data_IF_518370327788
#
_entry.id   IF_518370327788
#
_cell.length_a   1.000
_cell.length_b   1.000
_cell.length_c   1.000
_cell.angle_alpha   90.00
_cell.angle_beta   90.00
_cell.angle_gamma   90.00
#
_symmetry.space_group_name_H-M   'P 1'
#
loop_
_entity.id
_entity.type
_entity.pdbx_description
1 polymer ?
#
# COMPACT_ATOMS: atom_id res chain seq x y z
N UNK A 1 23.30 2.17 52.11
CA UNK A 1 23.46 3.01 53.38
C UNK A 1 23.92 4.84 53.09
N UNK A 2 23.01 5.67 53.41
CA UNK A 2 23.66 6.81 53.39
C UNK A 2 24.57 7.34 53.99
N UNK A 3 25.80 7.96 53.06
CA UNK A 3 26.83 8.95 53.64
C UNK A 3 27.09 10.19 54.44
N UNK A 4 26.32 10.66 52.90
CA UNK A 4 26.00 12.09 53.20
C UNK A 4 24.90 12.57 53.50
N UNK A 5 24.11 13.81 54.12
CA UNK A 5 23.08 14.40 53.73
C UNK A 5 23.14 15.97 53.80
N UNK A 6 22.58 16.69 52.64
CA UNK A 6 22.60 18.10 52.77
C UNK A 6 21.06 18.56 52.36
N UNK A 7 21.03 19.97 52.58
CA UNK A 7 19.94 20.60 51.82
C UNK A 7 20.24 21.34 50.84
N UNK A 8 19.56 21.71 49.91
CA UNK A 8 19.84 22.22 48.79
C UNK A 8 18.84 23.09 48.28
N UNK A 9 18.37 23.77 48.18
CA UNK A 9 18.20 25.36 47.59
C UNK A 9 17.70 25.55 46.51
N UNK A 10 16.77 25.32 45.56
CA UNK A 10 16.22 26.16 44.66
C UNK A 10 16.27 28.12 44.09
N UNK A 11 16.52 28.62 45.43
CA UNK A 11 16.41 29.78 45.95
C UNK A 11 17.75 30.95 46.28
N UNK A 12 18.32 30.16 47.19
CA UNK A 12 19.32 30.73 48.19
C UNK A 12 20.47 31.22 46.73
N UNK A 13 21.39 31.57 47.39
CA UNK A 13 22.10 32.08 46.03
C UNK A 13 23.59 31.18 45.82
N UNK A 14 23.80 30.28 47.38
CA UNK A 14 24.99 29.24 47.58
C UNK A 14 24.53 27.86 48.43
N UNK A 15 24.81 26.61 47.89
CA UNK A 15 24.35 25.81 48.40
C UNK A 15 25.43 25.34 49.47
N UNK A 16 25.34 25.51 50.70
CA UNK A 16 26.80 25.31 51.77
C UNK A 16 26.93 23.94 52.12
N UNK A 17 27.30 23.34 51.82
CA UNK A 17 27.16 21.55 52.03
C UNK A 17 28.75 21.45 52.45
N UNK A 18 28.35 20.75 53.59
CA UNK A 18 30.10 19.80 53.88
C UNK A 18 30.79 18.67 52.70
N UNK A 19 31.75 18.74 52.83
CA UNK A 19 32.91 18.26 51.69
C UNK A 19 31.82 16.78 51.65
N UNK A 20 31.55 16.56 50.44
CA UNK A 20 31.69 15.01 50.39
C UNK A 20 32.99 14.46 48.95
N UNK A 21 33.48 13.71 49.88
CA UNK A 21 34.97 12.87 49.46
C UNK A 21 33.83 11.35 48.89
N UNK A 22 33.77 11.65 48.14
CA UNK A 22 33.38 10.03 46.83
C UNK A 22 34.34 9.57 46.22
N UNK A 23 34.44 7.95 46.69
CA UNK A 23 36.03 7.34 45.95
C UNK A 23 35.19 6.65 45.18
N UNK A 24 36.26 7.00 43.97
CA UNK A 24 36.63 6.20 42.16
C UNK A 24 36.24 5.36 42.48
N UNK A 25 35.25 4.08 41.77
CA UNK A 25 35.49 2.61 41.52
C UNK A 25 34.54 2.15 42.67
N UNK A 26 33.88 2.84 43.79
CA UNK A 26 33.15 2.29 44.60
C UNK A 26 31.62 2.13 44.10
N UNK A 27 30.87 0.96 44.08
CA UNK A 27 29.91 1.00 43.75
C UNK A 27 28.39 0.75 44.66
N UNK A 28 27.29 1.37 44.65
CA UNK A 28 26.60 1.45 45.44
C UNK A 28 26.65 1.85 46.84
N UNK A 29 27.63 2.39 47.22
CA UNK A 29 28.02 2.61 48.46
C UNK A 29 27.33 4.05 48.85
N UNK A 30 28.24 5.27 48.01
CA UNK A 30 28.59 6.34 47.95
C UNK A 30 27.02 7.27 47.44
N UNK A 31 26.07 7.24 48.68
CA UNK A 31 24.98 7.53 48.82
C UNK A 31 24.74 9.18 49.39
N UNK A 32 24.39 10.07 48.13
CA UNK A 32 23.77 11.35 49.36
C UNK A 32 22.20 11.73 49.40
N UNK A 33 21.90 11.99 50.31
CA UNK A 33 20.45 12.28 50.70
C UNK A 33 20.61 13.81 50.86
N UNK A 34 19.81 13.86 49.82
CA UNK A 34 19.26 15.85 49.74
C UNK A 34 17.95 15.87 50.24
N UNK A 35 17.57 17.36 50.84
CA UNK A 35 16.61 17.17 50.94
C UNK A 35 16.31 19.36 50.10
N UNK A 36 15.53 18.80 49.25
CA UNK A 36 15.21 20.16 48.37
C UNK A 36 14.07 21.01 48.81
N UNK A 37 14.55 22.40 49.03
CA UNK A 37 14.00 23.26 49.76
C UNK A 37 13.85 24.61 48.82
N UNK A 38 13.01 25.00 48.66
CA UNK A 38 12.27 26.79 47.89
C UNK A 38 11.68 27.53 48.69
N UNK A 39 12.58 28.60 49.15
CA UNK A 39 12.40 29.80 50.16
C UNK A 39 12.61 29.01 51.29
N UNK A 40 13.24 28.21 52.10
CA UNK A 40 13.45 27.48 52.86
C UNK A 40 12.64 26.64 53.51
N UNK A 41 11.17 25.74 52.69
CA UNK A 41 10.52 25.08 52.94
C UNK A 41 10.63 23.91 51.77
N UNK A 42 10.76 22.96 52.65
CA UNK A 42 10.57 21.56 51.54
C UNK A 42 9.85 21.66 50.69
N UNK A 43 10.01 21.16 49.59
CA UNK A 43 9.59 21.43 47.82
C UNK A 43 8.86 19.91 47.76
N UNK A 44 7.93 20.06 47.54
CA UNK A 44 6.71 18.92 46.94
C UNK A 44 7.15 18.56 45.71
N UNK A 45 7.54 17.17 45.31
CA UNK A 45 8.08 16.64 44.28
C UNK A 45 6.94 15.51 43.85
N UNK A 46 5.85 15.83 44.04
CA UNK A 46 4.77 14.82 44.13
C UNK A 46 4.50 15.25 42.61
N UNK A 47 4.77 13.45 41.70
CA UNK A 47 4.91 13.68 40.29
C UNK A 47 5.67 14.32 39.65
N UNK A 48 6.94 14.91 39.71
CA UNK A 48 8.04 15.07 39.24
C UNK A 48 9.27 13.96 39.30
N UNK A 49 9.93 14.35 38.49
CA UNK A 49 11.35 13.21 38.11
C UNK A 49 12.63 14.52 38.64
N UNK A 50 13.50 13.76 39.12
CA UNK A 50 15.00 14.52 39.55
C UNK A 50 16.09 13.98 38.93
N UNK A 51 17.02 15.08 38.60
CA UNK A 51 18.13 14.40 37.90
C UNK A 51 19.08 15.45 38.42
N UNK A 52 20.56 14.47 39.14
CA UNK A 52 21.78 14.76 39.15
C UNK A 52 22.22 15.21 37.55
N UNK A 53 22.32 16.61 37.44
CA UNK A 53 23.33 16.96 36.57
C UNK A 53 24.69 17.98 36.97
N UNK A 54 26.03 17.89 35.97
CA UNK A 54 26.96 17.87 35.74
C UNK A 54 27.85 17.86 35.14
N UNK A 55 28.98 18.92 34.70
CA UNK A 55 29.53 18.98 33.83
C UNK A 55 31.19 18.38 34.25
N UNK A 56 31.54 17.04 34.00
CA UNK A 56 32.95 16.33 34.50
C UNK A 56 33.90 16.81 33.85
N UNK A 57 34.99 17.25 34.63
CA UNK A 57 36.13 18.10 33.87
C UNK A 57 36.00 18.94 33.34
N UNK A 58 35.31 19.32 32.80
CA UNK A 58 34.46 20.80 32.06
C UNK A 58 34.34 20.04 30.80
N UNK A 59 33.95 19.14 30.61
CA UNK A 59 34.35 18.47 29.05
C UNK A 59 32.95 17.41 29.04
N UNK A 60 32.76 16.71 29.90
CA UNK A 60 31.88 15.91 29.46
C UNK A 60 30.48 16.38 30.58
N UNK A 61 29.01 16.75 29.69
CA UNK A 61 28.15 16.93 30.92
C UNK A 61 26.95 15.02 30.79
N UNK A 62 27.00 15.26 32.11
CA UNK A 62 26.54 13.99 32.37
C UNK A 62 24.72 14.26 33.40
N UNK A 63 23.79 13.67 32.80
CA UNK A 63 22.29 13.71 33.52
C UNK A 63 22.10 12.22 33.58
N UNK A 64 21.90 11.99 35.41
CA UNK A 64 21.19 10.92 36.42
C UNK A 64 20.12 10.85 36.80
N UNK A 65 19.62 9.44 36.86
CA UNK A 65 18.24 10.08 37.59
C UNK A 65 18.48 9.82 39.25
N UNK A 66 17.99 10.94 40.02
CA UNK A 66 17.86 10.16 41.65
C UNK A 66 16.59 9.86 42.00
N UNK A 67 16.58 9.06 42.96
CA UNK A 67 15.74 8.28 43.62
C UNK A 67 14.71 9.11 44.35
N UNK A 68 13.35 9.90 44.33
CA UNK A 68 12.54 10.38 45.33
C UNK A 68 12.58 9.32 46.23
N UNK A 69 12.97 9.27 48.04
CA UNK A 69 12.60 8.85 48.77
C UNK A 69 10.93 9.21 49.69
N UNK A 70 10.86 10.82 49.59
CA UNK A 70 9.87 11.10 50.33
C UNK A 70 9.76 12.31 49.80
N UNK A 71 8.48 12.42 48.82
CA UNK A 71 8.24 13.34 47.74
C UNK A 71 7.41 14.77 48.61
N UNK A 72 6.66 14.30 49.51
CA UNK A 72 6.06 15.44 50.34
C UNK A 72 6.89 16.60 51.21
N UNK A 73 7.94 15.79 51.13
CA UNK A 73 9.01 16.55 52.25
C UNK A 73 10.71 16.97 51.45
N UNK A 74 10.33 16.93 49.96
CA UNK A 74 11.50 16.72 49.11
C UNK A 74 12.56 16.68 49.46
N UNK A 75 12.56 15.01 49.74
CA UNK A 75 13.83 14.11 50.43
C UNK A 75 13.98 13.06 48.98
N UNK A 76 15.78 12.81 48.30
CA UNK A 76 15.98 12.80 47.50
C UNK A 76 17.12 12.26 47.70
N UNK A 77 17.59 10.73 47.15
CA UNK A 77 18.90 9.77 46.90
C UNK A 77 19.47 9.67 45.60
N UNK A 78 20.61 10.41 45.84
CA UNK A 78 21.79 10.14 44.55
C UNK A 78 22.52 9.16 45.07
N UNK A 79 23.14 7.72 44.43
CA UNK A 79 23.97 7.26 44.40
C UNK A 79 24.81 7.51 43.47
N UNK A 80 25.80 8.16 43.89
CA UNK A 80 27.28 8.44 42.65
C UNK A 80 27.59 7.26 42.02
N UNK A 81 27.92 7.32 40.90
CA UNK A 81 28.00 6.38 39.56
C UNK A 81 29.40 6.32 39.25
N UNK A 82 29.91 5.69 38.41
CA UNK A 82 30.78 5.79 37.53
C UNK A 82 30.96 6.63 36.36
N UNK A 83 29.80 7.39 35.90
CA UNK A 83 30.63 8.70 35.84
C UNK A 83 30.34 9.76 36.03
N UNK A 84 30.03 10.15 37.17
CA UNK A 84 30.01 11.18 38.75
C UNK A 84 31.21 10.87 39.28
N UNK A 85 31.79 10.02 39.21
CA UNK A 85 33.02 9.83 39.56
C UNK A 85 34.17 9.45 38.75
N UNK A 86 34.14 10.00 37.60
CA UNK A 86 35.12 10.01 36.39
C UNK A 86 36.10 10.40 36.27
N UNK A 87 36.53 11.86 36.93
CA UNK A 87 37.78 12.68 37.28
C UNK A 87 38.01 13.04 38.48
N UNK A 88 38.80 12.55 38.82
CA UNK A 88 39.80 13.06 40.48
C UNK A 88 39.70 14.13 40.91
N UNK A 89 39.23 15.21 41.38
CA UNK A 89 39.10 16.44 42.13
C UNK A 89 38.20 16.99 42.45
N UNK A 90 37.87 18.19 42.61
CA UNK A 90 36.64 18.26 42.73
C UNK A 90 35.67 18.87 41.25
N UNK A 91 34.48 18.66 41.68
CA UNK A 91 33.47 18.44 40.83
C UNK A 91 32.24 19.60 41.06
N UNK A 92 31.27 19.92 40.24
CA UNK A 92 30.51 20.73 40.40
C UNK A 92 29.16 20.83 39.95
N UNK A 93 27.84 20.12 40.55
CA UNK A 93 26.53 19.94 39.94
C UNK A 93 25.48 20.37 41.17
N UNK A 94 24.45 19.77 40.12
CA UNK A 94 23.30 20.63 40.81
C UNK A 94 21.98 19.60 40.55
N UNK A 95 20.69 19.37 40.97
CA UNK A 95 19.54 18.52 40.85
C UNK A 95 18.61 19.73 40.05
N UNK A 96 18.04 18.86 38.70
CA UNK A 96 17.14 19.69 37.68
C UNK A 96 15.92 18.81 38.32
N UNK A 97 14.68 19.29 38.22
CA UNK A 97 13.36 19.33 38.69
C UNK A 97 12.67 19.05 37.35
N UNK A 98 11.80 17.94 37.01
CA UNK A 98 11.05 17.59 36.11
C UNK A 98 9.40 16.89 36.35
N UNK A 99 8.50 17.73 35.64
CA UNK A 99 7.25 17.95 35.57
C UNK A 99 6.72 17.34 34.08
N UNK A 100 6.82 15.56 33.74
CA UNK A 100 6.57 15.19 32.81
C UNK A 100 8.16 15.69 31.94
N UNK A 101 7.83 16.47 30.34
CA UNK A 101 9.05 16.71 30.04
C UNK A 101 9.33 18.05 30.09
N UNK A 102 8.51 18.80 31.18
CA UNK A 102 9.12 20.17 31.39
C UNK A 102 10.02 20.58 32.75
N UNK A 103 10.91 21.10 32.40
CA UNK A 103 11.89 21.70 33.66
C UNK A 103 10.96 22.50 34.46
N UNK A 104 10.71 22.28 35.70
CA UNK A 104 10.12 23.34 36.65
C UNK A 104 11.11 24.08 37.44
N UNK A 105 12.16 23.65 37.88
CA UNK A 105 13.25 24.10 38.87
C UNK A 105 14.36 23.32 38.69
N UNK A 106 15.87 23.80 39.39
CA UNK A 106 16.86 23.43 39.81
C UNK A 106 17.40 23.86 41.42
N UNK A 107 18.34 23.21 41.16
CA UNK A 107 18.80 23.67 42.92
C UNK A 107 20.35 24.69 41.96
N UNK A 108 20.52 25.09 42.78
CA UNK A 108 21.70 26.14 43.07
C UNK A 108 23.01 24.70 42.79
N UNK A 109 23.96 25.07 42.40
CA UNK A 109 25.28 24.50 41.94
C UNK A 109 25.91 23.79 43.63
N UNK A 110 26.42 22.78 43.79
CA UNK A 110 26.93 22.39 44.92
C UNK A 110 28.55 21.46 44.17
N UNK A 111 29.00 21.36 45.25
CA UNK A 111 30.40 20.77 45.08
C UNK A 111 30.95 19.29 46.06
N UNK A 112 31.25 18.57 44.78
CA UNK A 112 31.83 17.28 45.47
C UNK A 112 33.56 17.01 45.64
N UNK A 113 34.25 16.17 45.51
CA UNK A 113 35.46 15.84 44.93
C UNK A 113 35.80 14.34 45.18
N UNK A 114 36.08 13.67 44.16
CA UNK A 114 35.99 12.57 43.42
C UNK A 114 37.43 12.30 43.90
N UNK A 115 37.88 11.20 45.07
CA UNK A 115 39.84 11.07 45.57
C UNK A 115 39.76 8.96 44.98
N UNK A 116 40.98 9.17 44.89
CA UNK A 116 41.62 7.86 44.29
C UNK A 116 41.48 7.36 45.66
N UNK A 117 40.93 5.42 44.90
CA UNK A 117 41.04 4.53 45.39
C UNK A 117 42.06 4.12 45.54
N UNK A 118 42.33 3.31 46.50
CA UNK A 118 44.14 2.89 46.36
C UNK A 118 43.93 1.40 46.13
N UNK A 119 42.87 0.74 45.69
CA UNK A 119 42.78 -0.81 45.44
C UNK A 119 42.46 -0.97 43.58
N UNK A 120 42.54 0.46 43.26
CA UNK A 120 42.46 0.21 41.85
C UNK A 120 43.40 0.66 40.57
N UNK A 121 43.90 0.17 39.89
CA UNK A 121 44.72 0.41 38.64
C UNK A 121 44.14 1.09 37.79
N UNK A 122 45.34 2.06 37.32
CA UNK A 122 45.49 3.08 35.77
C UNK A 122 44.07 2.51 34.95
N UNK A 123 44.39 1.27 34.57
CA UNK A 123 43.20 0.92 33.25
C UNK A 123 42.01 0.49 34.04
N UNK A 124 41.79 0.10 35.26
CA UNK A 124 40.47 0.05 35.68
C UNK A 124 40.11 1.74 36.04
N UNK A 125 40.46 2.75 36.19
CA UNK A 125 40.03 4.06 36.36
C UNK A 125 39.88 4.65 35.02
N UNK A 126 39.98 3.90 33.97
CA UNK A 126 39.96 4.50 32.19
C UNK A 126 38.61 5.28 32.22
N UNK A 127 38.62 6.10 31.89
CA UNK A 127 37.52 7.15 31.60
C UNK A 127 36.60 6.50 30.89
N UNK A 128 35.35 6.16 31.34
CA UNK A 128 34.12 5.73 30.11
C UNK A 128 34.15 6.73 29.19
N UNK A 129 34.27 7.88 28.81
CA UNK A 129 34.23 8.70 28.21
C UNK A 129 35.39 8.56 27.21
N UNK A 130 36.63 8.21 27.12
CA UNK A 130 37.72 7.76 26.32
C UNK A 130 37.29 6.02 25.81
N UNK A 131 36.55 5.17 26.30
CA UNK A 131 36.26 3.63 25.60
C UNK A 131 35.12 4.02 25.09
N UNK A 132 34.51 5.56 24.75
CA UNK A 132 33.29 5.80 23.50
C UNK A 132 34.06 6.43 23.13
N UNK A 133 34.76 7.14 23.01
CA UNK A 133 35.29 7.82 22.02
C UNK A 133 36.49 7.05 21.38
N UNK A 134 37.52 5.87 21.77
CA UNK A 134 38.25 5.14 21.46
C UNK A 134 36.88 4.03 20.39
N UNK A 135 35.74 3.55 20.89
CA UNK A 135 34.67 2.75 20.02
C UNK A 135 34.62 3.77 18.93
N UNK A 136 34.26 5.12 19.21
CA UNK A 136 34.06 5.75 17.45
C UNK A 136 35.06 5.70 16.82
N UNK A 137 36.21 6.18 17.27
CA UNK A 137 36.90 5.64 16.76
C UNK A 137 37.22 4.54 15.47
N UNK A 138 37.12 3.43 16.36
CA UNK A 138 37.63 2.38 15.71
C UNK A 138 35.71 1.88 14.84
N UNK A 139 34.71 2.50 14.94
CA UNK A 139 33.46 2.66 14.13
C UNK A 139 34.19 3.30 12.33
N UNK A 140 34.41 4.47 13.07
CA UNK A 140 34.95 5.09 11.56
C UNK A 140 35.62 4.50 10.92
N UNK A 141 36.88 3.80 11.77
CA UNK A 141 37.61 2.92 10.76
C UNK A 141 37.45 1.96 10.13
N UNK A 142 36.05 1.06 10.60
CA UNK A 142 35.58 -0.03 9.98
C UNK A 142 35.12 0.58 9.30
N UNK A 143 34.12 1.66 9.42
CA UNK A 143 33.22 2.41 8.19
C UNK A 143 34.13 2.60 7.17
N UNK A 144 34.93 3.08 7.49
CA UNK A 144 36.05 3.79 5.89
C UNK A 144 36.84 2.74 5.17
N UNK A 145 37.26 1.78 6.19
CA UNK A 145 37.77 0.81 5.40
C UNK A 145 36.71 -0.16 5.01
N UNK A 146 35.45 -0.63 5.00
CA UNK A 146 34.65 -1.14 4.43
C UNK A 146 33.94 -0.45 3.03
N UNK A 147 33.99 0.73 3.44
CA UNK A 147 33.87 1.96 2.01
C UNK A 147 34.90 1.49 0.70
N UNK A 148 35.68 1.16 0.93
CA UNK A 148 36.66 1.02 -0.43
C UNK A 148 36.15 -0.34 -0.94
N UNK A 149 35.99 -1.48 -0.17
CA UNK A 149 35.40 -3.02 -0.05
C UNK A 149 34.25 -3.02 -0.92
N UNK A 150 33.36 -2.21 -1.02
CA UNK A 150 32.05 -2.27 -1.17
C UNK A 150 31.90 -1.43 -2.69
N UNK A 151 33.03 -0.32 -2.68
CA UNK A 151 33.22 0.12 -4.11
C UNK A 151 33.74 -0.05 -5.10
N UNK A 152 34.93 -1.32 -4.38
CA UNK A 152 35.46 -1.78 -5.77
C UNK A 152 34.52 -3.51 -6.01
N UNK A 153 33.83 -3.62 -4.88
CA UNK A 153 32.67 -4.89 -5.68
C UNK A 153 31.90 -4.48 -6.28
N UNK A 154 31.15 -3.25 -5.85
CA UNK A 154 30.13 -2.64 -7.04
C UNK A 154 30.76 -2.66 -8.01
N UNK A 155 31.95 -1.72 -9.24
CA UNK A 155 32.78 -1.34 -9.63
C UNK A 155 32.80 -2.73 -10.65
N UNK A 156 33.45 -4.08 -10.08
CA UNK A 156 33.88 -5.04 -10.33
C UNK A 156 32.69 -6.02 -11.24
N UNK A 157 31.30 -6.01 -9.80
CA UNK A 157 30.03 -6.49 -10.59
C UNK A 157 29.12 -5.84 -12.06
N UNK A 158 29.70 -4.29 -12.04
CA UNK A 158 28.93 -3.69 -13.52
C UNK A 158 29.97 -3.97 -14.24
N UNK A 159 31.45 -4.54 -13.91
CA UNK A 159 32.14 -5.06 -15.60
C UNK A 159 31.78 -6.09 -15.88
N UNK A 160 31.27 -7.26 -14.95
CA UNK A 160 30.99 -8.80 -15.35
C UNK A 160 29.69 -8.72 -15.84
N UNK A 161 29.01 -7.49 -15.71
CA UNK A 161 27.48 -7.20 -16.43
C UNK A 161 27.63 -6.63 -17.69
N UNK A 162 28.27 -5.94 -17.68
CA UNK A 162 28.65 -5.24 -19.28
C UNK A 162 29.54 -6.60 -20.32
N UNK A 163 30.35 -6.99 -19.84
CA UNK A 163 30.83 -8.00 -20.33
C UNK A 163 29.59 -8.83 -21.04
N UNK A 164 28.84 -9.68 -19.86
CA UNK A 164 27.59 -10.13 -20.15
C UNK A 164 26.91 -10.03 -21.39
N UNK A 165 26.84 -8.61 -21.10
CA UNK A 165 25.52 -8.37 -21.73
C UNK A 165 26.23 -7.83 -23.23
N UNK A 166 27.32 -8.08 -23.42
CA UNK A 166 27.81 -6.96 -24.65
C UNK A 166 28.17 -8.96 -25.63
N UNK A 167 28.35 -10.15 -24.52
CA UNK A 167 28.26 -11.18 -24.81
C UNK A 167 27.17 -11.71 -24.85
N UNK A 168 25.67 -11.12 -24.91
CA UNK A 168 24.88 -11.64 -25.24
C UNK A 168 24.03 -10.64 -26.64
N UNK A 169 24.54 -9.82 -26.48
CA UNK A 169 24.21 -8.71 -28.01
C UNK A 169 25.28 -9.61 -29.06
N UNK A 170 26.52 -10.01 -28.80
CA UNK A 170 27.10 -10.90 -30.05
C UNK A 170 26.58 -11.95 -30.41
N UNK A 171 26.01 -12.49 -29.72
CA UNK A 171 25.37 -14.39 -30.03
C UNK A 171 24.11 -13.87 -30.70
N UNK A 172 22.85 -13.21 -30.18
CA UNK A 172 22.21 -12.71 -30.15
C UNK A 172 22.49 -12.23 -32.34
N UNK A 173 23.17 -11.39 -32.81
CA UNK A 173 23.41 -10.60 -33.60
C UNK A 173 24.11 -11.99 -34.44
N UNK A 174 25.06 -12.42 -34.23
CA UNK A 174 25.70 -13.82 -34.54
C UNK A 174 24.59 -14.48 -35.02
N UNK A 175 23.42 -15.04 -34.04
CA UNK A 175 22.58 -15.64 -34.79
C UNK A 175 21.18 -15.40 -35.54
N UNK A 176 21.26 -13.86 -35.80
CA UNK A 176 20.11 -13.19 -36.22
C UNK A 176 20.96 -13.59 -37.54
N UNK A 177 22.31 -13.24 -38.14
CA UNK A 177 22.73 -13.18 -39.67
C UNK A 177 22.84 -14.38 -40.14
N UNK A 178 22.90 -15.37 -39.57
CA UNK A 178 23.23 -16.64 -39.79
C UNK A 178 21.83 -17.56 -40.29
N UNK A 179 20.59 -16.65 -39.55
CA UNK A 179 19.07 -16.84 -40.43
C UNK A 179 18.55 -15.64 -40.92
N UNK A 180 19.04 -14.27 -41.20
CA UNK A 180 18.97 -13.27 -41.73
C UNK A 180 18.24 -13.58 -43.29
N UNK A 181 19.36 -14.57 -44.22
CA UNK A 181 19.06 -14.51 -45.44
C UNK A 181 17.96 -15.71 -45.62
N UNK A 182 17.69 -16.46 -44.71
CA UNK A 182 16.74 -17.46 -44.71
C UNK A 182 15.19 -16.76 -45.07
N UNK A 183 15.14 -15.87 -43.47
CA UNK A 183 13.89 -14.88 -43.33
C UNK A 183 13.81 -14.03 -44.72
N UNK A 184 14.80 -13.45 -45.46
CA UNK A 184 14.59 -12.51 -46.40
C UNK A 184 13.67 -13.49 -47.03
N UNK A 185 14.18 -14.56 -47.37
CA UNK A 185 13.26 -15.39 -48.44
C UNK A 185 12.38 -16.11 -48.53
N UNK A 186 12.01 -16.42 -46.92
CA UNK A 186 10.50 -16.46 -46.54
C UNK A 186 9.03 -16.08 -47.30
N UNK A 187 9.79 -14.84 -47.52
CA UNK A 187 8.19 -13.90 -48.02
C UNK A 187 8.36 -12.90 -49.41
N UNK A 188 9.64 -13.68 -50.19
CA UNK A 188 10.23 -12.15 -51.04
C UNK A 188 9.20 -11.33 -51.86
N UNK A 189 8.85 -10.19 -51.34
CA UNK A 189 7.81 -9.55 -51.61
C UNK A 189 6.90 -9.25 -51.05
N UNK A 190 6.71 -9.87 -49.53
CA UNK A 190 5.65 -9.57 -48.33
C UNK A 190 4.54 -9.75 -49.01
N UNK A 191 4.31 -11.10 -49.66
CA UNK A 191 2.92 -11.36 -50.77
C UNK A 191 2.16 -12.17 -49.82
N UNK A 192 2.98 -13.17 -48.69
CA UNK A 192 2.33 -13.89 -47.76
C UNK A 192 2.25 -13.30 -46.30
N UNK A 193 2.80 -12.17 -46.29
CA UNK A 193 2.13 -11.20 -44.83
C UNK A 193 1.26 -10.25 -45.22
N UNK A 194 1.08 -9.65 -46.27
CA UNK A 194 -0.04 -8.81 -46.90
C UNK A 194 -1.66 -9.78 -46.77
N UNK A 195 -0.99 -11.19 -47.64
CA UNK A 195 -2.49 -11.66 -47.76
C UNK A 195 -3.12 -12.30 -46.09
N UNK A 196 -1.92 -12.81 -44.46
CA UNK A 196 -2.48 -13.11 -43.73
C UNK A 196 -2.63 -11.87 -42.77
N UNK A 197 -2.48 -10.56 -42.94
CA UNK A 197 -2.57 -9.57 -42.62
C UNK A 197 -4.16 -9.36 -43.12
N UNK A 198 -4.95 -9.35 -44.44
CA UNK A 198 -6.03 -9.14 -45.26
C UNK A 198 -6.66 -10.07 -44.77
N UNK A 199 -6.73 -11.70 -44.21
CA UNK A 199 -7.42 -12.64 -43.82
C UNK A 199 -8.36 -12.27 -42.56
N UNK A 200 -7.92 -10.88 -41.86
CA UNK A 200 -9.08 -10.52 -40.91
C UNK A 200 -9.68 -9.44 -41.50
N UNK A 201 -9.49 -8.98 -42.72
CA UNK A 201 -10.51 -8.35 -43.07
C UNK A 201 -11.86 -9.07 -43.93
N UNK A 202 -13.01 -8.58 -43.24
CA UNK A 202 -14.02 -9.09 -44.18
C UNK A 202 -14.76 -8.37 -45.46
N UNK A 203 -15.55 -9.26 -46.42
CA UNK A 203 -16.12 -8.54 -47.53
C UNK A 203 -16.27 -7.15 -47.33
N UNK A 204 -16.39 -6.67 -46.20
CA UNK A 204 -16.63 -5.31 -46.31
C UNK A 204 -15.85 -4.49 -46.08
N UNK A 205 -14.72 -4.86 -46.25
CA UNK A 205 -13.29 -3.90 -45.66
C UNK A 205 -13.23 -3.54 -44.15
N UNK A 206 -13.59 -4.25 -43.54
CA UNK A 206 -13.76 -4.40 -41.93
C UNK A 206 -12.51 -5.15 -41.74
N UNK A 207 -11.86 -4.63 -40.70
CA UNK A 207 -10.85 -5.83 -39.50
C UNK A 207 -10.83 -6.11 -38.57
N UNK A 208 -10.99 -7.43 -37.83
CA UNK A 208 -11.66 -8.13 -36.85
C UNK A 208 -10.33 -8.26 -36.13
N UNK A 209 -10.56 -8.56 -34.86
CA UNK A 209 -9.24 -9.31 -34.21
C UNK A 209 -9.09 -11.04 -34.37
N UNK A 210 -9.67 -11.66 -34.97
CA UNK A 210 -9.33 -12.73 -35.16
C UNK A 210 -10.43 -13.38 -36.34
N UNK A 211 -9.77 -14.87 -36.65
CA UNK A 211 -10.42 -15.27 -38.35
C UNK A 211 -11.70 -15.46 -38.12
N UNK A 212 -12.33 -16.15 -36.73
CA UNK A 212 -13.39 -16.58 -36.45
C UNK A 212 -14.44 -15.14 -36.23
N UNK A 213 -13.80 -14.05 -36.42
CA UNK A 213 -15.00 -12.61 -35.94
C UNK A 213 -15.02 -12.34 -37.26
N UNK A 214 -13.95 -12.56 -37.93
CA UNK A 214 -14.15 -12.23 -39.58
C UNK A 214 -15.02 -13.46 -40.16
N UNK A 215 -14.86 -14.38 -39.79
CA UNK A 215 -15.84 -15.42 -40.63
C UNK A 215 -17.76 -15.62 -40.43
N UNK A 216 -17.60 -14.62 -38.72
CA UNK A 216 -19.03 -14.57 -38.39
C UNK A 216 -19.44 -13.43 -38.95
N UNK A 217 -18.70 -12.44 -39.48
CA UNK A 217 -18.86 -11.02 -39.79
C UNK A 217 -19.53 -11.68 -41.00
N UNK A 218 -18.53 -11.97 -42.32
CA UNK A 218 -18.77 -12.44 -43.48
C UNK A 218 -20.02 -13.04 -43.62
N UNK A 219 -20.48 -14.58 -42.57
CA UNK A 219 -21.92 -15.61 -42.56
C UNK A 219 -22.55 -14.55 -42.52
N UNK A 220 -22.74 -13.31 -41.18
CA UNK A 220 -23.66 -12.68 -41.26
C UNK A 220 -24.62 -11.75 -42.55
N UNK A 221 -23.42 -10.85 -42.84
CA UNK A 221 -23.59 -10.35 -43.86
C UNK A 221 -24.10 -10.73 -45.14
N UNK A 222 -23.78 -11.90 -45.75
CA UNK A 222 -24.43 -12.95 -46.48
C UNK A 222 -25.58 -13.35 -46.24
N UNK A 223 -26.18 -13.93 -45.78
CA UNK A 223 -27.11 -13.94 -44.89
C UNK A 223 -28.15 -13.01 -45.52
N UNK A 224 -28.11 -11.78 -44.50
CA UNK A 224 -28.45 -10.69 -44.75
C UNK A 224 -29.10 -10.32 -46.17
N UNK A 225 -27.95 -10.33 -47.09
CA UNK A 225 -28.49 -10.62 -48.24
C UNK A 225 -29.19 -11.16 -49.05
N UNK A 226 -29.29 -12.71 -48.84
CA UNK A 226 -29.64 -13.33 -49.50
C UNK A 226 -31.08 -13.61 -48.85
N UNK A 227 -31.70 -13.02 -48.01
CA UNK A 227 -32.92 -12.71 -47.06
C UNK A 227 -33.82 -11.97 -48.09
N UNK A 228 -32.88 -10.34 -48.19
CA UNK A 228 -33.45 -9.59 -48.59
C UNK A 228 -33.61 -9.97 -50.19
N UNK A 229 -32.62 -11.23 -50.72
CA UNK A 229 -33.16 -10.92 -52.31
C UNK A 229 -34.04 -11.90 -52.57
N UNK A 230 -34.54 -12.74 -51.76
CA UNK A 230 -34.93 -14.37 -51.85
C UNK A 230 -36.70 -13.95 -51.31
N UNK A 231 -36.71 -13.34 -50.38
CA UNK A 231 -37.92 -13.00 -49.29
C UNK A 231 -38.55 -11.38 -50.06
N UNK A 232 -38.40 -10.71 -51.22
CA UNK A 232 -39.02 -9.52 -51.56
C UNK A 232 -40.01 -9.41 -52.61
N UNK A 233 -40.90 -10.50 -52.16
CA UNK A 233 -42.01 -9.96 -52.78
C UNK A 233 -42.81 -9.00 -52.36
N UNK A 234 -42.77 -7.57 -52.29
CA UNK A 234 -43.13 -6.67 -51.69
C UNK A 234 -44.43 -6.25 -51.25
N UNK A 235 -45.82 -6.49 -52.42
CA UNK A 235 -46.34 -6.95 -52.32
C UNK A 235 -47.25 -7.17 -53.99
N UNK A 236 -48.44 -7.55 -54.03
CA UNK A 236 -49.08 -7.51 -55.03
C UNK A 236 -50.97 -7.66 -55.28
N UNK A 237 -51.46 -6.29 -55.77
CA UNK A 237 -52.29 -6.99 -55.72
C UNK A 237 -53.61 -8.00 -56.83
N UNK A 238 -53.71 -8.63 -56.65
CA UNK A 238 -54.66 -9.59 -57.48
C UNK A 238 -55.89 -9.64 -57.37
N UNK A 239 -56.23 -8.72 -59.09
CA UNK A 239 -57.32 -8.29 -59.04
C UNK A 239 -58.46 -9.26 -59.79
N UNK A 240 -58.06 -10.54 -59.51
CA UNK A 240 -58.90 -11.41 -59.90
C UNK A 240 -59.95 -11.97 -58.68
N UNK A 241 -61.06 -12.08 -58.80
CA UNK A 241 -61.77 -12.99 -57.35
C UNK A 241 -61.51 -14.26 -58.07
N UNK A 242 -60.77 -15.00 -57.10
CA UNK A 242 -60.14 -16.25 -57.36
C UNK A 242 -61.35 -17.17 -55.97
N UNK A 243 -62.15 -17.49 -56.36
CA UNK A 243 -62.67 -18.15 -55.91
C UNK A 243 -61.61 -19.51 -55.35
N UNK A 244 -61.22 -19.54 -53.63
CA UNK A 244 -60.91 -20.51 -53.22
C UNK A 244 -61.57 -21.44 -52.34
N UNK A 245 -62.12 -21.94 -53.53
CA UNK A 245 -62.63 -23.78 -52.99
C UNK A 245 -61.59 -24.75 -52.00
N UNK A 246 -61.92 -24.23 -50.41
CA UNK A 246 -61.23 -25.03 -49.71
C UNK A 246 -62.18 -26.40 -49.33
N UNK A 247 -62.21 -27.29 -49.65
CA UNK A 247 -62.84 -28.39 -49.60
C UNK A 247 -62.20 -29.33 -48.44
N UNK A 248 -61.85 -29.17 -47.46
CA UNK A 248 -61.11 -29.32 -46.29
C UNK A 248 -61.03 -28.25 -45.31
N UNK A 249 -61.93 -27.35 -45.48
CA UNK A 249 -62.09 -26.38 -44.21
C UNK A 249 -62.23 -26.71 -42.97
N UNK A 250 -63.24 -27.64 -42.54
CA UNK A 250 -63.55 -28.34 -41.64
C UNK A 250 -62.56 -29.68 -41.15
N UNK A 251 -61.46 -29.68 -41.72
CA UNK A 251 -60.48 -30.72 -41.50
C UNK A 251 -59.43 -30.20 -40.75
N UNK A 252 -59.13 -28.47 -40.84
CA UNK A 252 -58.05 -27.49 -40.55
C UNK A 252 -58.18 -26.39 -40.12
N UNK A 253 -59.74 -26.36 -39.45
CA UNK A 253 -60.36 -25.44 -38.29
C UNK A 253 -61.24 -26.40 -37.71
N UNK A 254 -61.51 -25.48 -36.18
CA UNK A 254 -62.47 -26.33 -35.28
C UNK A 254 -63.49 -25.29 -35.84
N UNK A 255 -65.01 -25.88 -35.84
CA UNK A 255 -65.66 -24.95 -36.25
C UNK A 255 -67.01 -25.90 -35.18
N UNK A 256 -68.09 -24.92 -34.81
CA UNK A 256 -69.09 -25.00 -33.78
C UNK A 256 -70.61 -24.79 -34.54
N UNK A 257 -71.03 -25.65 -35.08
CA UNK A 257 -72.41 -25.66 -35.12
C UNK A 257 -73.37 -24.90 -34.48
N UNK A 258 -73.83 -23.86 -34.28
CA UNK A 258 -74.89 -22.80 -33.45
C UNK A 258 -76.00 -22.87 -33.51
N UNK A 259 -76.73 -23.70 -34.98
CA UNK A 259 -78.25 -23.87 -35.08
C UNK A 259 -77.82 -24.54 -36.61
N UNK A 260 -78.81 -24.93 -36.52
CA UNK A 260 -79.57 -25.78 -37.88
C UNK A 260 -80.91 -25.15 -38.73
N UNK A 261 -81.26 -25.00 -39.57
CA UNK A 261 -82.02 -24.23 -40.19
C UNK A 261 -82.69 -25.11 -41.06
N UNK A 262 -83.77 -25.63 -40.82
CA UNK A 262 -84.82 -26.62 -41.84
C UNK A 262 -85.55 -25.88 -42.91
N UNK A 263 -84.26 -25.74 -44.42
CA UNK A 263 -85.21 -25.11 -45.63
C UNK A 263 -84.78 -25.96 -46.68
N UNK A 264 -85.31 -26.63 -47.60
CA UNK A 264 -84.81 -27.47 -48.72
C UNK A 264 -83.65 -26.59 -49.73
N UNK A 265 -82.60 -27.16 -49.76
CA UNK A 265 -81.45 -26.63 -50.79
C UNK A 265 -81.79 -26.37 -52.01
N UNK A 266 -81.94 -24.89 -52.13
CA UNK A 266 -82.89 -24.61 -53.65
C UNK A 266 -81.86 -23.57 -53.96
N UNK A 267 -80.52 -23.30 -54.07
CA UNK A 267 -79.51 -22.48 -54.89
C UNK A 267 -78.64 -22.05 -53.20
N UNK A 268 -77.54 -22.23 -53.48
CA UNK A 268 -75.82 -21.85 -52.32
C UNK A 268 -76.18 -20.22 -52.19
N UNK A 269 -76.03 -20.53 -51.15
CA UNK A 269 -75.84 -19.21 -50.27
C UNK A 269 -74.26 -18.33 -50.15
N UNK A 270 -74.54 -17.13 -51.45
CA UNK A 270 -73.04 -16.37 -51.24
C UNK A 270 -72.83 -15.66 -49.89
N UNK A 271 -71.93 -16.23 -49.10
CA UNK A 271 -71.39 -16.03 -47.78
C UNK A 271 -70.10 -14.91 -47.88
N UNK A 272 -70.44 -13.58 -47.86
CA UNK A 272 -69.27 -12.70 -47.73
C UNK A 272 -68.62 -12.71 -46.27
N UNK A 273 -67.69 -13.39 -46.03
CA UNK A 273 -66.64 -12.80 -44.54
C UNK A 273 -65.82 -11.43 -45.14
N UNK A 274 -65.35 -10.96 -43.88
CA UNK A 274 -64.82 -9.92 -43.97
C UNK A 274 -63.37 -10.28 -43.05
N UNK A 275 -62.41 -10.21 -43.45
CA UNK A 275 -61.11 -11.08 -42.68
C UNK A 275 -60.55 -9.84 -41.90
N UNK A 276 -61.22 -8.64 -41.08
CA UNK A 276 -60.62 -7.47 -40.50
C UNK A 276 -60.70 -7.61 -38.95
N UNK A 277 -59.69 -8.25 -38.39
CA UNK A 277 -59.26 -8.28 -37.29
C UNK A 277 -57.85 -9.40 -36.83
N UNK A 278 -56.54 -8.75 -36.22
CA UNK A 278 -55.54 -9.91 -36.27
C UNK A 278 -55.43 -10.41 -34.36
N UNK A 279 -57.29 -10.09 -33.95
CA UNK A 279 -57.44 -10.06 -32.91
C UNK A 279 -58.42 -11.38 -32.55
N UNK A 280 -59.59 -11.50 -33.46
CA UNK A 280 -60.34 -12.33 -33.61
C UNK A 280 -60.55 -13.92 -33.94
N UNK A 281 -60.21 -14.62 -33.50
CA UNK A 281 -60.07 -16.24 -33.67
C UNK A 281 -61.44 -16.92 -34.02
N UNK A 282 -62.76 -15.78 -34.58
CA UNK A 282 -63.97 -16.14 -34.79
C UNK A 282 -64.65 -15.54 -35.92
N UNK A 283 -65.21 -15.84 -37.12
CA UNK A 283 -66.17 -15.55 -37.35
C UNK A 283 -67.44 -15.22 -37.72
N UNK A 284 -67.95 -14.19 -37.88
CA UNK A 284 -69.51 -13.76 -37.47
C UNK A 284 -70.15 -13.62 -38.50
N UNK A 285 -71.30 -14.50 -39.19
CA UNK A 285 -72.19 -14.49 -40.06
C UNK A 285 -73.35 -13.94 -39.64
N UNK A 286 -73.77 -12.52 -40.01
CA UNK A 286 -74.78 -11.49 -39.95
C UNK A 286 -75.41 -11.95 -41.57
N UNK A 287 -76.87 -12.30 -41.40
CA UNK A 287 -77.74 -11.85 -43.07
C UNK A 287 -77.72 -10.76 -43.58
N UNK A 288 -77.14 -10.51 -44.87
CA UNK A 288 -76.90 -9.01 -45.28
C UNK A 288 -78.41 -8.96 -46.20
N UNK A 289 -78.72 -9.79 -46.66
CA UNK A 289 -80.15 -10.38 -47.38
C UNK A 289 -80.46 -11.07 -47.77
N UNK A 290 -81.64 -11.53 -48.81
CA UNK A 290 -82.48 -12.71 -49.44
C UNK A 290 -82.78 -12.29 -50.15
N UNK A 291 -81.81 -13.39 -51.67
CA UNK A 291 -82.49 -12.88 -52.77
C UNK A 291 -83.69 -13.64 -53.45
N UNK A 292 -84.26 -13.11 -53.55
CA UNK A 292 -85.56 -13.94 -53.96
C UNK A 292 -85.14 -14.35 -55.75
N UNK A 293 -85.06 -16.06 -55.99
CA UNK A 293 -85.36 -16.24 -57.02
C UNK A 293 -86.72 -16.68 -57.23
#
# INVERSE_FOLDING_TARGET
>A
MVKWQATLSTTEPYNYIGIQNVRQGNRNTEVLEAILVENAWPLDLTGCEVFFESVIDNKYPIQRSAKIVNAKKGIIQYTFDEYSMQSLHRQEAYFSIHKGDNLIGATQNFSYFVVNAASKTEGEMGSYWQSIEDLIADMNAFINENKGDFTDWMNARKEEFEAWRDAQKTDFTSWFESIKDILKTIDPGGTMLAELMDARVDIQGVRHNSISERLLADMEYLYQKLEKRLYTLEYGEISDLIILQDDAFSLNHETEIVGTVDYPAIDGALVIATVDDTKQNAYVFEKVGEISG
#
